data_IF_149344106835
#
_entry.id   IF_149344106835
#
_cell.length_a   1.000
_cell.length_b   1.000
_cell.length_c   1.000
_cell.angle_alpha   90.00
_cell.angle_beta   90.00
_cell.angle_gamma   90.00
#
_symmetry.space_group_name_H-M   'P 1'
#
loop_
_entity.id
_entity.type
_entity.pdbx_description
1 polymer ?
#
# COMPACT_ATOMS: atom_id res chain seq x y z
N UNK A 1 45.39 -25.00 -4.78
CA UNK A 1 43.80 -25.39 -4.68
C UNK A 1 43.33 -24.69 -3.43
N UNK A 2 43.15 -23.77 -2.79
CA UNK A 2 42.76 -22.89 -1.85
C UNK A 2 41.12 -22.91 -1.48
N UNK A 3 41.03 -23.69 -0.41
CA UNK A 3 39.33 -24.15 -0.25
C UNK A 3 39.15 -22.49 0.11
N UNK A 4 37.88 -22.62 -0.85
CA UNK A 4 36.35 -21.87 -0.83
C UNK A 4 35.77 -21.93 0.72
N UNK A 5 36.18 -21.18 1.36
CA UNK A 5 35.35 -21.05 2.83
C UNK A 5 33.99 -20.55 2.17
N UNK A 6 33.23 -21.40 2.78
CA UNK A 6 31.68 -21.37 2.43
C UNK A 6 31.49 -20.07 3.32
N UNK A 7 31.58 -18.95 2.88
CA UNK A 7 31.14 -17.90 3.63
C UNK A 7 29.78 -17.95 3.77
N UNK A 8 29.10 -17.82 5.45
CA UNK A 8 28.08 -17.97 5.79
C UNK A 8 27.37 -16.67 5.49
N UNK A 9 26.02 -16.96 5.05
CA UNK A 9 24.69 -16.35 4.71
C UNK A 9 24.72 -15.66 5.84
N UNK A 10 24.40 -14.50 5.66
CA UNK A 10 23.55 -13.43 6.64
C UNK A 10 22.18 -13.70 6.92
N UNK A 11 21.50 -14.37 7.64
CA UNK A 11 20.16 -14.80 7.91
C UNK A 11 19.25 -13.79 8.58
N UNK A 12 18.33 -13.51 7.82
CA UNK A 12 17.08 -12.50 8.21
C UNK A 12 15.75 -12.91 8.24
N UNK A 13 15.45 -12.72 9.14
CA UNK A 13 13.93 -12.57 9.62
C UNK A 13 12.80 -11.56 9.52
N UNK A 14 12.19 -12.35 8.62
CA UNK A 14 10.92 -10.90 8.19
C UNK A 14 9.77 -11.42 8.95
N UNK A 15 8.91 -10.23 9.51
CA UNK A 15 7.51 -10.24 10.06
C UNK A 15 6.51 -9.45 9.15
N UNK A 16 5.89 -9.84 8.06
CA UNK A 16 4.52 -8.94 7.99
C UNK A 16 3.50 -8.85 8.46
N UNK A 17 2.91 -8.04 8.61
CA UNK A 17 1.47 -7.67 8.57
C UNK A 17 0.81 -8.84 7.59
N UNK A 18 -0.17 -9.20 7.83
CA UNK A 18 -0.84 -10.33 7.01
C UNK A 18 -2.34 -9.85 6.15
N UNK A 19 -1.60 -8.31 5.85
CA UNK A 19 -3.00 -7.78 5.08
C UNK A 19 -1.95 -7.56 3.57
N UNK A 20 -2.37 -8.00 2.15
CA UNK A 20 -1.98 -7.33 1.14
C UNK A 20 -1.32 -6.35 0.78
N UNK A 21 -1.70 -4.78 1.45
CA UNK A 21 -0.67 -4.15 1.40
C UNK A 21 0.60 -4.11 2.16
N UNK A 22 0.73 -4.94 2.73
CA UNK A 22 1.84 -5.11 3.93
C UNK A 22 2.65 -6.43 3.42
N UNK A 23 1.96 -7.32 3.23
CA UNK A 23 2.76 -8.48 2.85
C UNK A 23 3.86 -8.63 1.52
N UNK A 24 2.74 -7.98 0.58
CA UNK A 24 3.22 -7.29 -0.41
C UNK A 24 5.25 -7.02 -0.71
N UNK A 25 5.17 -5.69 0.13
CA UNK A 25 6.19 -5.06 0.22
C UNK A 25 6.90 -5.91 1.19
N UNK A 26 7.00 -6.58 1.61
CA UNK A 26 7.80 -7.36 2.68
C UNK A 26 8.09 -8.48 1.66
N UNK A 27 7.32 -9.75 1.18
CA UNK A 27 7.69 -10.29 0.53
C UNK A 27 8.71 -10.13 -0.86
N UNK A 28 8.49 -8.93 -1.41
CA UNK A 28 9.40 -8.23 -2.49
C UNK A 28 10.70 -7.78 -1.76
N UNK A 29 10.63 -7.38 -0.53
CA UNK A 29 12.28 -6.85 0.30
C UNK A 29 12.94 -7.92 0.13
N UNK A 30 12.46 -9.30 0.45
CA UNK A 30 12.55 -10.50 1.09
C UNK A 30 13.50 -11.08 -0.45
N UNK A 31 12.85 -11.20 -1.47
CA UNK A 31 12.96 -12.04 -2.68
C UNK A 31 14.49 -10.78 -3.11
N UNK A 32 14.43 -9.80 -3.13
CA UNK A 32 15.44 -8.66 -3.32
C UNK A 32 16.76 -9.31 -2.14
N UNK A 33 16.43 -8.82 -0.94
CA UNK A 33 17.50 -9.46 0.46
C UNK A 33 18.18 -10.67 -0.38
N UNK A 34 17.58 -11.80 -0.95
CA UNK A 34 17.46 -13.38 -1.15
C UNK A 34 18.51 -13.18 -2.31
N UNK A 35 17.96 -12.42 -3.55
CA UNK A 35 18.87 -12.16 -4.58
C UNK A 35 20.57 -11.28 -3.96
N UNK A 36 20.10 -10.91 -3.23
CA UNK A 36 22.01 -10.08 -2.89
C UNK A 36 22.48 -11.39 -1.98
N UNK A 37 21.88 -11.82 -1.81
CA UNK A 37 23.34 -13.14 -1.25
C UNK A 37 22.72 -13.72 0.69
N UNK A 38 21.46 -12.68 1.20
CA UNK A 38 20.77 -13.26 2.23
C UNK A 38 19.98 -14.28 2.18
N UNK A 39 19.78 -15.43 3.40
CA UNK A 39 19.16 -16.02 3.72
C UNK A 39 18.02 -15.65 4.45
N UNK A 40 16.92 -15.64 3.59
CA UNK A 40 15.52 -15.01 4.36
C UNK A 40 14.56 -16.07 5.08
N UNK A 41 13.95 -15.71 6.24
CA UNK A 41 12.83 -17.09 6.50
C UNK A 41 11.83 -16.09 7.10
N UNK A 42 10.86 -16.10 6.50
CA UNK A 42 9.71 -15.25 7.00
C UNK A 42 8.54 -16.01 8.46
N UNK A 43 8.18 -14.73 8.98
CA UNK A 43 7.63 -15.53 10.39
C UNK A 43 6.43 -15.03 10.08
N UNK A 44 5.14 -15.46 9.41
CA UNK A 44 4.19 -14.85 9.48
C UNK A 44 2.51 -15.83 10.55
N UNK A 45 1.68 -15.34 9.86
CA UNK A 45 0.40 -15.75 10.96
C UNK A 45 -0.17 -16.92 9.79
N UNK A 46 -1.45 -17.75 10.22
CA UNK A 46 -1.98 -18.26 9.19
C UNK A 46 -3.26 -17.49 8.69
N UNK A 47 -3.93 -16.70 9.44
CA UNK A 47 -4.45 -16.15 8.35
C UNK A 47 -3.35 -14.97 7.34
N UNK A 48 -4.11 -15.04 5.88
CA UNK A 48 -3.78 -14.06 5.27
C UNK A 48 -1.94 -15.42 4.90
N UNK A 49 -1.60 -16.46 5.34
CA UNK A 49 -0.35 -17.44 5.08
C UNK A 49 -0.01 -17.20 3.80
N UNK A 50 1.06 -16.84 3.00
CA UNK A 50 1.96 -16.59 1.88
C UNK A 50 1.85 -18.49 1.45
N UNK A 51 1.97 -19.36 2.13
CA UNK A 51 2.21 -20.78 2.66
C UNK A 51 1.27 -21.48 3.11
N UNK A 52 -0.33 -21.34 2.89
CA UNK A 52 -1.08 -22.22 3.95
C UNK A 52 -0.75 -23.12 4.76
N UNK A 53 -0.03 -24.38 4.65
CA UNK A 53 0.49 -25.46 5.53
C UNK A 53 1.24 -25.13 6.81
N UNK A 54 1.81 -23.26 6.74
CA UNK A 54 2.95 -23.22 8.04
C UNK A 54 2.47 -22.29 8.46
N UNK A 55 1.75 -21.79 9.36
CA UNK A 55 0.95 -20.70 10.03
C UNK A 55 1.06 -21.01 11.42
N UNK A 56 1.04 -19.59 12.30
CA UNK A 56 0.58 -19.37 13.64
C UNK A 56 -0.69 -19.59 13.79
N UNK A 57 -1.68 -20.60 14.70
CA UNK A 57 -3.04 -20.20 14.89
C UNK A 57 -3.94 -19.55 14.89
N UNK A 58 -4.97 -19.55 14.60
CA UNK A 58 -6.21 -18.43 14.25
C UNK A 58 -6.86 -17.86 15.55
N UNK A 59 -7.11 -15.96 14.85
CA UNK A 59 -8.68 -15.52 14.89
C UNK A 59 -8.85 -15.13 14.06
N UNK A 60 -9.89 -15.39 13.46
CA UNK A 60 -10.69 -14.61 12.36
C UNK A 60 -10.37 -13.00 12.50
N UNK A 61 -10.56 -12.35 11.41
CA UNK A 61 -11.20 -10.93 11.59
C UNK A 61 -12.21 -10.66 11.57
N UNK A 62 -13.17 -10.50 12.78
CA UNK A 62 -14.68 -10.86 13.15
C UNK A 62 -15.20 -9.46 13.20
N UNK A 63 -14.80 -8.03 12.62
CA UNK A 63 -15.54 -7.23 12.66
C UNK A 63 -14.68 -6.59 11.55
N UNK A 64 -15.62 -5.06 10.82
CA UNK A 64 -14.70 -4.32 9.64
C UNK A 64 -13.84 -3.56 10.28
N UNK A 65 -13.28 -3.39 11.61
CA UNK A 65 -12.48 -3.37 12.76
C UNK A 65 -11.22 -3.27 12.15
N UNK A 66 -10.04 -2.97 10.98
CA UNK A 66 -8.97 -3.30 11.23
C UNK A 66 -8.19 -3.54 12.43
N UNK A 67 -8.29 -2.22 13.33
CA UNK A 67 -7.93 -1.89 14.32
C UNK A 67 -7.47 -2.70 15.41
N UNK A 68 -8.51 -2.91 16.23
CA UNK A 68 -9.03 -4.10 16.72
C UNK A 68 -8.19 -5.41 16.86
N UNK A 69 -8.85 -5.84 15.51
CA UNK A 69 -8.16 -7.25 14.89
C UNK A 69 -6.54 -7.01 14.75
N UNK A 70 -5.60 -5.78 14.53
CA UNK A 70 -4.47 -6.12 14.86
C UNK A 70 -3.76 -5.80 16.02
N UNK A 71 -4.84 -5.03 17.02
CA UNK A 71 -4.62 -5.09 18.50
C UNK A 71 -4.02 -6.84 19.14
N UNK A 72 -5.51 -7.63 19.13
CA UNK A 72 -5.40 -8.37 18.91
C UNK A 72 -4.46 -9.73 18.41
N UNK A 73 -4.47 -9.33 17.33
CA UNK A 73 -3.15 -10.21 16.46
C UNK A 73 -1.89 -9.84 17.39
N UNK A 74 -1.61 -8.77 17.86
CA UNK A 74 -0.35 -8.11 18.26
C UNK A 74 -0.39 -9.06 19.67
N UNK A 75 -1.29 -8.97 20.08
CA UNK A 75 -1.41 -9.57 21.54
C UNK A 75 -1.46 -11.03 21.43
N UNK A 76 -2.09 -12.23 20.95
CA UNK A 76 -2.20 -13.09 20.49
C UNK A 76 -0.63 -13.65 19.60
N UNK A 77 -0.12 -12.99 19.10
CA UNK A 77 1.21 -13.77 18.53
C UNK A 77 2.32 -13.55 19.06
N UNK A 78 2.79 -12.60 20.12
CA UNK A 78 3.73 -12.06 20.70
C UNK A 78 4.36 -13.09 21.84
N UNK A 79 3.96 -14.29 22.38
CA UNK A 79 4.45 -15.37 22.94
C UNK A 79 4.73 -16.35 22.30
N UNK A 80 4.21 -16.84 20.86
CA UNK A 80 4.97 -17.56 19.31
C UNK A 80 5.32 -17.25 19.19
N UNK A 81 5.78 -15.85 18.35
CA UNK A 81 6.65 -15.28 17.97
C UNK A 81 8.16 -15.51 18.40
N UNK A 82 8.32 -14.97 19.90
CA UNK A 82 9.15 -15.66 20.85
C UNK A 82 9.93 -16.72 20.46
N UNK A 83 8.39 -17.77 21.02
CA UNK A 83 9.13 -19.24 21.11
C UNK A 83 9.62 -19.68 19.57
N UNK A 84 8.73 -19.50 18.30
CA UNK A 84 9.56 -19.92 16.93
C UNK A 84 10.76 -19.26 16.99
N UNK A 85 11.07 -17.66 17.15
CA UNK A 85 12.66 -17.36 17.19
C UNK A 85 13.39 -18.30 18.05
N UNK A 86 13.19 -18.30 19.86
CA UNK A 86 14.00 -18.94 20.50
C UNK A 86 14.46 -20.47 19.92
N UNK A 87 13.45 -21.04 19.40
CA UNK A 87 13.52 -22.63 18.61
C UNK A 87 14.34 -22.72 17.59
N UNK A 88 14.23 -21.10 16.65
CA UNK A 88 15.24 -21.11 15.64
C UNK A 88 17.03 -20.79 15.75
N UNK A 89 16.91 -20.12 16.53
CA UNK A 89 17.96 -19.43 17.31
C UNK A 89 18.90 -20.86 18.01
N UNK A 90 18.08 -21.68 18.47
CA UNK A 90 18.62 -23.07 18.83
C UNK A 90 19.43 -23.63 18.13
N UNK A 91 18.75 -23.29 16.62
CA UNK A 91 19.30 -24.24 15.18
C UNK A 91 20.60 -23.77 14.32
N UNK A 92 19.77 -22.20 13.96
CA UNK A 92 20.95 -21.10 13.93
C UNK A 92 20.75 -20.15 14.09
N UNK A 93 21.95 -19.40 13.79
CA UNK A 93 22.22 -17.65 14.41
C UNK A 93 21.49 -16.85 13.18
N UNK A 94 20.57 -16.10 13.95
CA UNK A 94 19.81 -15.21 13.16
C UNK A 94 20.62 -13.43 13.26
N UNK A 95 20.82 -13.26 12.68
CA UNK A 95 21.59 -11.56 12.42
C UNK A 95 20.37 -10.41 12.45
N UNK A 96 19.24 -10.12 12.15
CA UNK A 96 18.64 -9.26 12.39
C UNK A 96 17.01 -9.76 11.93
N UNK A 97 16.08 -9.09 12.61
CA UNK A 97 14.61 -8.95 12.03
C UNK A 97 14.21 -7.58 11.56
N UNK A 98 13.52 -7.57 10.15
CA UNK A 98 12.81 -6.83 9.18
C UNK A 98 11.54 -7.05 9.90
N UNK A 99 10.53 -6.36 10.41
CA UNK A 99 9.36 -6.03 10.77
C UNK A 99 8.62 -5.45 10.25
N UNK A 100 7.04 -5.33 9.76
CA UNK A 100 6.12 -4.10 9.46
C UNK A 100 5.93 -3.20 10.81
N UNK A 101 5.67 -2.42 10.44
CA UNK A 101 5.30 -1.52 11.59
C UNK A 101 3.69 -1.63 12.10
N UNK A 102 2.91 -2.35 12.17
CA UNK A 102 1.64 -2.82 12.14
C UNK A 102 1.98 -4.17 13.09
N UNK A 103 2.92 -5.00 13.16
CA UNK A 103 3.42 -6.08 13.39
C UNK A 103 4.31 -5.58 14.80
N UNK A 104 3.90 -4.62 15.60
CA UNK A 104 4.78 -3.73 16.72
C UNK A 104 5.27 -4.86 17.78
N UNK A 105 4.74 -5.81 18.18
CA UNK A 105 5.51 -7.12 19.13
C UNK A 105 6.92 -7.24 18.45
N UNK A 106 7.13 -7.22 17.25
CA UNK A 106 8.12 -7.61 16.62
C UNK A 106 9.42 -7.20 17.53
N UNK A 107 9.48 -5.99 17.28
CA UNK A 107 10.64 -5.58 18.38
C UNK A 107 10.51 -6.15 19.84
N UNK A 108 9.69 -5.70 20.27
CA UNK A 108 10.01 -6.38 21.92
C UNK A 108 10.01 -7.73 21.87
N UNK A 109 9.85 -8.51 20.72
CA UNK A 109 10.40 -10.06 20.89
C UNK A 109 11.95 -9.64 20.71
N UNK A 110 12.00 -9.18 19.31
CA UNK A 110 13.86 -8.85 19.31
C UNK A 110 14.70 -8.31 20.14
N UNK A 111 14.41 -6.88 20.79
CA UNK A 111 15.14 -6.59 22.01
C UNK A 111 14.98 -8.04 23.36
N UNK A 112 14.12 -8.63 23.66
CA UNK A 112 14.10 -9.61 24.54
C UNK A 112 14.88 -10.78 23.76
N UNK A 113 15.52 -11.01 23.01
CA UNK A 113 16.22 -12.08 22.02
C UNK A 113 17.74 -11.30 21.78
N UNK A 114 17.66 -10.28 22.24
CA UNK A 114 19.48 -9.15 21.65
C UNK A 114 19.35 -9.21 20.15
N UNK A 115 18.23 -9.17 19.14
CA UNK A 115 18.01 -8.99 17.83
C UNK A 115 18.08 -7.75 17.66
N UNK A 116 19.05 -6.98 16.86
CA UNK A 116 18.83 -5.94 15.99
C UNK A 116 17.54 -5.88 15.26
N UNK A 117 16.61 -4.91 15.58
CA UNK A 117 15.12 -5.01 14.93
C UNK A 117 15.29 -3.67 13.63
N UNK A 118 15.29 -4.02 12.18
CA UNK A 118 14.67 -2.75 11.22
C UNK A 118 13.26 -2.74 11.28
N UNK A 119 12.58 -1.38 10.81
CA UNK A 119 11.08 -1.57 11.01
C UNK A 119 11.37 -1.02 8.99
N UNK A 120 10.06 -2.10 8.64
CA UNK A 120 9.71 -1.42 7.34
C UNK A 120 8.33 -0.74 7.40
N UNK A 121 8.73 0.54 6.53
CA UNK A 121 7.11 1.51 6.74
C UNK A 121 6.48 1.19 5.06
N UNK A 122 5.47 0.69 5.18
CA UNK A 122 4.63 0.51 3.71
C UNK A 122 3.58 1.25 3.40
N UNK A 123 3.38 2.18 4.23
CA UNK A 123 3.15 3.81 3.71
C UNK A 123 3.92 4.56 3.67
N UNK A 124 3.47 6.01 2.74
CA UNK A 124 4.45 6.95 2.34
C UNK A 124 4.62 7.66 3.52
N UNK A 125 5.98 8.45 3.44
CA UNK A 125 6.26 9.31 4.70
C UNK A 125 5.64 10.58 4.85
N UNK A 126 4.75 10.81 3.86
CA UNK A 126 4.11 12.10 4.13
C UNK A 126 2.68 12.03 5.14
N UNK A 127 2.20 10.45 5.01
CA UNK A 127 1.29 9.81 5.86
C UNK A 127 1.54 10.07 6.57
N UNK A 128 2.59 9.27 7.45
CA UNK A 128 2.95 9.22 8.32
C UNK A 128 3.12 10.57 9.33
N UNK A 129 3.81 11.75 8.36
CA UNK A 129 3.88 13.05 8.98
C UNK A 129 2.50 13.77 9.40
N UNK A 130 1.18 13.07 8.72
CA UNK A 130 -0.30 13.47 9.09
C UNK A 130 -0.31 12.56 10.50
N UNK A 131 0.11 11.61 10.50
CA UNK A 131 -0.52 10.53 11.41
C UNK A 131 0.55 11.46 12.67
N UNK A 132 1.52 12.10 12.40
CA UNK A 132 2.69 12.23 13.99
C UNK A 132 1.99 13.80 14.06
N UNK A 133 1.21 14.54 13.39
CA UNK A 133 0.07 16.09 13.75
C UNK A 133 -0.64 15.24 14.60
N UNK A 134 -1.21 14.02 14.68
CA UNK A 134 -2.64 14.24 14.94
C UNK A 134 -3.04 14.34 16.53
N UNK A 135 -1.82 14.27 17.59
CA UNK A 135 -1.58 14.56 18.85
C UNK A 135 -1.87 15.67 18.86
N UNK A 136 -1.15 16.67 18.45
CA UNK A 136 -0.95 18.04 18.67
C UNK A 136 -2.14 18.33 18.43
N UNK A 137 -2.64 18.39 16.86
CA UNK A 137 -4.26 19.09 16.69
C UNK A 137 -5.26 18.74 17.50
N UNK A 138 -5.44 17.18 17.91
CA UNK A 138 -6.13 17.09 19.15
C UNK A 138 -6.07 17.55 20.49
N UNK A 139 -4.33 18.24 21.20
CA UNK A 139 -4.59 19.08 22.09
C UNK A 139 -4.76 20.29 21.47
N UNK A 140 -4.67 20.75 20.52
CA UNK A 140 -5.59 21.77 20.44
C UNK A 140 -7.06 21.72 19.83
N UNK A 141 -7.38 20.98 20.27
CA UNK A 141 -8.88 20.89 19.74
C UNK A 141 -9.82 21.12 18.44
N UNK A 142 -8.33 20.79 17.31
CA UNK A 142 -8.95 20.67 16.02
C UNK A 142 -9.31 18.83 15.49
N UNK A 143 -9.17 17.98 16.65
CA UNK A 143 -9.86 16.66 16.42
C UNK A 143 -10.80 15.75 17.17
N UNK A 144 -11.60 15.71 16.84
CA UNK A 144 -12.42 15.53 15.15
C UNK A 144 -12.64 17.34 14.62
N UNK A 145 -12.17 17.07 13.31
CA UNK A 145 -12.10 18.40 12.72
C UNK A 145 -14.08 18.84 12.52
N UNK A 146 -14.16 19.88 12.84
CA UNK A 146 -15.55 20.53 12.69
C UNK A 146 -15.93 20.75 10.97
N UNK A 147 -16.57 20.65 10.91
CA UNK A 147 -17.35 21.24 9.55
C UNK A 147 -16.31 22.07 8.86
N UNK A 148 -16.71 23.20 9.43
CA UNK A 148 -16.42 24.56 8.65
C UNK A 148 -14.52 24.27 9.31
N UNK A 149 -14.07 24.04 9.49
CA UNK A 149 -12.21 23.55 9.19
C UNK A 149 -12.00 22.61 8.28
N UNK A 150 -12.52 21.61 7.46
CA UNK A 150 -12.66 20.20 7.00
C UNK A 150 -12.14 21.31 5.67
N UNK A 151 -12.00 22.03 5.49
CA UNK A 151 -11.37 22.40 4.09
C UNK A 151 -10.36 23.34 4.25
N UNK A 152 -9.97 23.97 5.15
CA UNK A 152 -8.79 24.42 6.00
C UNK A 152 -7.31 23.44 5.49
N UNK A 153 -6.65 24.78 5.21
CA UNK A 153 -4.72 24.01 5.31
C UNK A 153 -4.73 23.35 6.92
N UNK A 154 -3.91 22.71 7.34
CA UNK A 154 -3.50 22.57 7.89
C UNK A 154 -1.91 22.63 8.40
N UNK A 155 -1.61 23.39 9.76
CA UNK A 155 -0.06 24.51 9.37
C UNK A 155 0.58 23.22 9.58
N UNK A 156 1.71 23.63 9.24
CA UNK A 156 2.69 22.71 8.86
C UNK A 156 3.25 21.24 8.31
N UNK A 157 1.86 21.73 7.56
CA UNK A 157 1.65 19.94 6.44
C UNK A 157 0.85 20.45 5.06
N UNK A 158 1.40 21.23 4.87
CA UNK A 158 0.91 21.72 3.33
C UNK A 158 1.27 20.98 2.12
N UNK A 159 0.32 20.71 1.47
CA UNK A 159 -1.14 21.13 1.22
C UNK A 159 -2.37 20.59 1.95
N UNK A 160 -1.92 19.57 2.85
CA UNK A 160 -2.93 18.64 3.33
C UNK A 160 -3.89 20.06 4.11
N UNK A 161 -5.29 19.56 3.90
CA UNK A 161 -6.31 20.01 4.90
C UNK A 161 -6.75 18.84 5.46
N UNK A 162 -7.76 19.97 6.53
CA UNK A 162 -8.54 18.92 8.22
C UNK A 162 -8.88 17.57 7.59
N UNK A 163 -9.67 17.75 6.52
CA UNK A 163 -10.54 16.28 5.61
C UNK A 163 -9.39 15.42 5.38
N UNK A 164 -8.09 16.09 4.72
CA UNK A 164 -7.47 14.84 4.30
C UNK A 164 -6.13 14.00 5.43
N UNK A 165 -6.99 14.60 6.57
CA UNK A 165 -5.99 13.55 7.71
C UNK A 165 -6.72 12.28 7.66
N UNK A 166 -6.08 11.04 8.28
CA UNK A 166 -6.11 9.85 8.51
C UNK A 166 -7.20 9.55 9.96
N UNK A 167 -8.15 9.84 9.38
CA UNK A 167 -8.96 10.42 11.23
C UNK A 167 -10.22 9.84 11.38
N UNK A 168 -10.52 9.36 9.63
CA UNK A 168 -12.10 8.77 9.47
C UNK A 168 -11.68 6.85 9.79
N UNK A 169 -13.10 6.80 9.72
CA UNK A 169 -13.39 5.19 10.03
C UNK A 169 -12.40 4.51 11.37
N UNK A 170 -12.01 5.57 12.28
CA UNK A 170 -11.75 5.17 13.75
C UNK A 170 -13.42 5.21 14.32
N UNK A 171 -13.01 3.89 15.34
CA UNK A 171 -14.29 3.69 16.23
C UNK A 171 -14.31 4.75 17.35
N UNK A 172 -12.93 5.21 17.95
CA UNK A 172 -12.73 6.07 18.83
C UNK A 172 -11.73 6.95 18.66
N UNK A 173 -11.50 7.75 19.22
CA UNK A 173 -10.62 9.11 19.17
C UNK A 173 -9.29 8.17 20.10
N UNK A 174 -9.67 7.44 21.01
CA UNK A 174 -8.16 6.27 21.54
C UNK A 174 -7.41 5.59 20.14
N UNK A 175 -8.33 4.67 20.24
CA UNK A 175 -8.42 3.75 19.01
C UNK A 175 -7.43 4.71 17.62
N UNK A 176 -7.61 5.80 17.53
CA UNK A 176 -6.81 6.59 16.54
C UNK A 176 -5.36 7.11 17.31
N UNK A 177 -5.19 7.99 18.61
CA UNK A 177 -4.35 8.08 19.17
C UNK A 177 -3.67 7.08 19.01
N UNK A 178 -3.83 5.66 19.51
CA UNK A 178 -3.00 4.51 19.59
C UNK A 178 -2.23 4.35 18.53
N UNK A 179 -3.17 4.35 17.31
CA UNK A 179 -2.63 4.13 16.26
C UNK A 179 -1.60 5.02 15.87
N UNK A 180 -1.49 6.30 16.07
CA UNK A 180 -1.03 7.28 15.76
C UNK A 180 0.53 7.12 16.66
N UNK A 181 0.44 6.46 17.90
CA UNK A 181 1.65 6.03 18.60
C UNK A 181 2.23 4.91 18.02
N UNK A 182 1.63 3.97 17.50
CA UNK A 182 2.24 2.30 16.68
C UNK A 182 2.95 3.08 15.94
N UNK A 183 2.06 3.84 14.64
CA UNK A 183 2.93 4.45 13.43
C UNK A 183 4.04 4.89 13.73
N UNK A 184 3.74 6.02 14.44
CA UNK A 184 4.85 7.02 14.76
C UNK A 184 6.16 6.45 15.42
N UNK A 185 6.11 5.31 16.43
CA UNK A 185 7.08 4.45 16.94
C UNK A 185 7.81 3.46 16.27
N UNK A 186 9.21 3.65 16.64
CA UNK A 186 10.35 3.09 15.97
C UNK A 186 10.91 1.91 17.16
N UNK A 187 10.69 2.30 18.74
CA UNK A 187 11.21 1.46 19.71
C UNK A 187 12.51 1.63 20.04
N UNK A 188 13.17 0.61 19.89
CA UNK A 188 14.56 0.32 20.10
C UNK A 188 15.19 -0.54 18.81
N UNK A 189 14.10 -0.09 17.33
CA UNK A 189 15.05 -0.63 16.09
C UNK A 189 16.05 0.23 16.17
N UNK A 190 16.89 0.12 15.19
CA UNK A 190 17.99 0.69 14.66
C UNK A 190 18.17 0.76 13.45
N UNK A 191 17.00 0.77 12.44
CA UNK A 191 16.84 1.79 11.37
C UNK A 191 15.76 1.57 10.58
N UNK A 192 15.24 2.11 9.77
CA UNK A 192 14.05 2.11 8.94
C UNK A 192 13.99 2.37 7.46
N UNK A 193 13.43 0.72 7.09
CA UNK A 193 13.45 1.34 5.73
C UNK A 193 11.68 1.74 5.09
N UNK A 194 11.75 2.33 4.31
CA UNK A 194 10.96 2.88 3.80
C UNK A 194 10.49 2.68 2.19
N UNK A 195 8.73 2.19 2.00
CA UNK A 195 8.83 1.74 0.73
C UNK A 195 8.29 2.72 0.06
N UNK A 196 8.88 4.04 -0.28
CA UNK A 196 8.91 4.85 -1.05
C UNK A 196 10.11 5.22 -1.89
N UNK A 197 10.03 6.53 -2.65
CA UNK A 197 11.54 7.08 -3.86
C UNK A 197 11.50 8.18 -3.00
N UNK A 198 12.45 8.90 -2.96
CA UNK A 198 13.36 9.99 -2.27
C UNK A 198 12.58 10.94 -2.54
N UNK A 199 12.80 11.43 -3.83
CA UNK A 199 12.05 12.10 -5.24
C UNK A 199 11.18 12.43 -5.27
N UNK A 200 10.22 11.62 -4.51
CA UNK A 200 8.77 11.64 -4.16
C UNK A 200 8.16 12.63 -3.24
N UNK A 201 9.29 12.04 -1.94
CA UNK A 201 8.41 12.83 -0.41
C UNK A 201 9.82 13.20 0.21
N UNK A 202 11.23 13.45 -0.30
CA UNK A 202 11.97 14.29 0.30
C UNK A 202 12.22 14.59 1.45
N UNK A 203 11.63 15.97 1.26
CA UNK A 203 10.91 16.94 2.63
C UNK A 203 10.86 16.29 3.52
N UNK A 204 9.93 15.28 3.44
CA UNK A 204 9.40 14.38 4.50
C UNK A 204 9.83 13.00 5.11
N UNK A 205 10.77 13.04 4.25
CA UNK A 205 11.69 11.97 4.84
C UNK A 205 13.59 12.77 5.26
N UNK A 206 13.42 13.73 4.59
CA UNK A 206 14.51 14.30 5.59
C UNK A 206 14.14 15.18 7.01
N UNK A 207 13.06 15.68 7.02
CA UNK A 207 12.10 15.73 8.37
C UNK A 207 12.03 14.46 9.41
N UNK A 208 11.82 13.39 8.89
CA UNK A 208 11.66 11.88 9.30
C UNK A 208 12.81 11.69 10.15
N UNK A 209 14.00 11.60 9.39
CA UNK A 209 15.27 11.22 9.50
C UNK A 209 16.20 12.27 10.74
N UNK A 210 16.02 12.95 10.75
CA UNK A 210 15.99 14.30 11.90
C UNK A 210 15.64 13.88 12.72
N UNK A 211 14.44 13.67 13.08
CA UNK A 211 13.52 13.13 14.46
C UNK A 211 13.95 11.81 14.58
N UNK A 212 13.86 10.80 14.06
CA UNK A 212 14.60 9.07 14.58
C UNK A 212 15.87 9.32 14.76
N UNK A 213 16.43 9.82 14.10
CA UNK A 213 18.14 9.90 13.91
C UNK A 213 18.86 8.50 14.33
N UNK A 214 18.60 7.59 13.14
CA UNK A 214 18.59 6.00 12.89
C UNK A 214 18.98 6.65 11.74
N UNK A 215 19.90 5.47 10.52
CA UNK A 215 19.98 5.31 9.62
C UNK A 215 18.81 5.22 8.62
N UNK A 216 18.31 5.13 7.21
CA UNK A 216 16.65 5.00 7.18
C UNK A 216 17.40 5.04 5.70
N UNK A 217 16.43 4.02 4.65
CA UNK A 217 16.81 3.42 3.30
C UNK A 217 15.26 3.75 2.50
N UNK A 218 15.47 4.48 1.52
CA UNK A 218 14.33 4.47 0.77
C UNK A 218 14.44 3.60 -0.38
N UNK A 219 13.83 2.77 -0.40
CA UNK A 219 14.33 2.07 -1.29
C UNK A 219 12.97 2.00 -2.93
N UNK A 220 11.74 1.89 -2.70
CA UNK A 220 10.46 1.83 -3.13
C UNK A 220 10.23 0.60 -3.58
N UNK A 221 9.42 0.21 -4.50
CA UNK A 221 8.68 -0.83 -4.74
C UNK A 221 8.68 -1.54 -6.10
N UNK A 222 10.14 -1.53 -6.24
CA UNK A 222 10.23 -2.63 -7.93
C UNK A 222 11.78 -2.96 -8.32
N UNK A 223 11.84 -3.96 -6.60
CA UNK A 223 13.45 -4.29 -7.16
C UNK A 223 13.19 -6.07 -7.88
N UNK A 224 12.39 -6.33 -7.70
CA UNK A 224 11.96 -7.77 -7.70
C UNK A 224 10.95 -7.81 -8.89
N UNK A 225 11.13 -8.77 -10.02
CA UNK A 225 10.35 -9.69 -10.85
C UNK A 225 10.17 -10.56 -10.34
N UNK A 226 9.16 -11.08 -10.39
CA UNK A 226 9.05 -12.74 -10.74
C UNK A 226 8.45 -13.95 -9.14
N UNK A 227 7.88 -12.99 -8.01
CA UNK A 227 7.45 -13.45 -7.02
C UNK A 227 5.96 -13.66 -7.00
N UNK A 228 5.45 -14.24 -7.12
CA UNK A 228 3.79 -14.30 -6.46
C UNK A 228 3.78 -13.54 -5.16
N UNK A 229 2.99 -12.43 -4.91
CA UNK A 229 2.74 -11.89 -3.83
C UNK A 229 1.01 -11.67 -3.24
N UNK A 230 -0.07 -12.22 -4.36
CA UNK A 230 -1.07 -12.25 -4.12
C UNK A 230 -1.55 -12.78 -3.36
N UNK A 231 -2.57 -12.72 -2.46
CA UNK A 231 -3.37 -13.38 -1.02
C UNK A 231 -4.50 -13.94 -1.88
N UNK A 232 -4.69 -13.36 -2.94
CA UNK A 232 -6.04 -13.71 -3.69
C UNK A 232 -5.75 -14.57 -5.32
N UNK A 233 -6.28 -15.48 -5.53
CA UNK A 233 -6.18 -15.93 -7.44
C UNK A 233 -6.27 -15.56 -8.35
N UNK A 234 -5.57 -14.68 -8.73
CA UNK A 234 -5.87 -13.82 -9.84
C UNK A 234 -6.17 -14.17 -11.14
N UNK A 235 -7.12 -13.44 -11.90
CA UNK A 235 -7.64 -13.71 -13.36
C UNK A 235 -6.72 -13.58 -14.12
N UNK A 236 -6.52 -13.84 -14.80
CA UNK A 236 -4.95 -13.67 -16.04
C UNK A 236 -5.86 -13.33 -17.32
N UNK A 237 -6.91 -13.77 -17.29
CA UNK A 237 -7.85 -13.88 -18.64
C UNK A 237 -8.45 -12.44 -18.86
N UNK A 238 -8.31 -11.84 -17.65
CA UNK A 238 -8.06 -10.01 -18.13
C UNK A 238 -7.31 -9.84 -18.96
N UNK A 239 -5.96 -9.93 -19.22
CA UNK A 239 -5.04 -9.53 -19.62
C UNK A 239 -5.51 -9.85 -21.43
N UNK A 240 -5.96 -11.14 -21.58
CA UNK A 240 -6.85 -11.39 -23.27
C UNK A 240 -7.81 -10.65 -23.26
N UNK A 241 -8.46 -9.94 -22.43
CA UNK A 241 -9.24 -9.20 -23.18
C UNK A 241 -8.76 -7.89 -23.33
N UNK A 242 -7.79 -7.64 -22.52
CA UNK A 242 -7.26 -6.43 -22.31
C UNK A 242 -6.00 -6.31 -23.76
N UNK A 243 -5.69 -7.55 -24.03
CA UNK A 243 -4.94 -7.36 -25.72
C UNK A 243 -5.97 -6.80 -27.02
N UNK A 244 -7.75 -6.91 -26.47
CA UNK A 244 -8.15 -6.84 -27.76
C UNK A 244 -8.99 -5.07 -28.01
N UNK A 245 -8.25 -4.30 -26.78
CA UNK A 245 -8.41 -3.07 -26.52
C UNK A 245 -7.85 -2.06 -27.34
N UNK A 246 -8.11 -0.82 -27.69
CA UNK A 246 -7.14 0.17 -28.23
C UNK A 246 -6.16 0.91 -27.02
N UNK A 247 -5.06 1.41 -27.56
CA UNK A 247 -4.15 1.48 -26.31
C UNK A 247 -4.61 2.76 -25.67
N UNK A 248 -4.10 3.12 -24.70
CA UNK A 248 -5.09 3.89 -23.38
C UNK A 248 -6.59 4.27 -23.47
N UNK A 249 -7.19 2.98 -23.87
CA UNK A 249 -8.56 3.03 -24.44
C UNK A 249 -9.15 2.82 -22.63
N UNK A 250 -8.29 1.78 -22.06
CA UNK A 250 -9.11 1.59 -20.51
C UNK A 250 -9.24 2.09 -19.77
N UNK A 251 -10.44 1.84 -18.48
CA UNK A 251 -10.23 2.44 -17.25
C UNK A 251 -10.20 0.96 -16.34
N UNK A 252 -9.30 0.78 -15.37
CA UNK A 252 -8.80 -0.10 -14.64
C UNK A 252 -9.41 0.54 -13.40
N UNK A 253 -10.41 -0.29 -12.59
CA UNK A 253 -11.29 -0.08 -11.87
C UNK A 253 -10.87 -1.20 -10.28
N UNK A 254 -9.94 -0.56 -9.38
CA UNK A 254 -9.93 -1.56 -8.45
C UNK A 254 -9.71 -0.46 -7.00
N UNK A 255 -10.14 -1.01 -6.10
CA UNK A 255 -10.47 -0.59 -4.40
C UNK A 255 -9.57 -1.28 -3.44
N UNK A 256 -8.89 -2.49 -3.87
CA UNK A 256 -7.81 -2.99 -3.38
C UNK A 256 -8.61 -3.87 -2.42
N UNK A 257 -7.28 -4.67 -1.41
CA UNK A 257 -7.97 -6.01 -0.50
C UNK A 257 -9.01 -5.60 0.57
N UNK A 258 -9.40 -4.36 1.04
CA UNK A 258 -9.82 -4.06 2.16
C UNK A 258 -11.12 -3.13 2.02
N UNK A 259 -11.03 -2.32 1.58
CA UNK A 259 -11.78 -0.68 1.02
C UNK A 259 -13.31 -1.83 0.39
N UNK A 260 -13.97 -1.72 1.43
CA UNK A 260 -15.89 -1.58 0.92
C UNK A 260 -16.41 -0.91 0.61
N UNK A 261 -17.39 -1.12 -0.31
CA UNK A 261 -18.83 -0.60 -1.26
C UNK A 261 -19.84 -0.92 -0.67
N UNK A 262 -20.65 -0.02 -0.33
CA UNK A 262 -22.28 -0.22 0.08
C UNK A 262 -22.81 -0.59 -1.26
N UNK A 263 -24.09 -0.76 -1.30
CA UNK A 263 -25.11 -1.15 -2.56
C UNK A 263 -25.79 0.27 -3.14
N UNK A 264 -25.49 0.99 -3.06
CA UNK A 264 -26.03 2.66 -3.22
C UNK A 264 -24.69 2.87 -4.41
N UNK A 265 -23.21 2.73 -3.53
CA UNK A 265 -21.93 3.24 -3.74
C UNK A 265 -21.67 2.07 -5.40
N UNK A 266 -22.25 1.04 -5.05
CA UNK A 266 -21.67 -0.18 -6.36
C UNK A 266 -23.14 0.15 -7.18
N UNK A 267 -24.03 0.25 -6.84
CA UNK A 267 -24.99 0.57 -8.07
C UNK A 267 -24.50 2.50 -9.03
N UNK A 268 -24.22 3.27 -8.24
CA UNK A 268 -23.59 4.34 -8.34
C UNK A 268 -22.53 4.51 -9.73
N UNK A 269 -21.21 3.68 -8.85
CA UNK A 269 -20.14 3.49 -9.53
C UNK A 269 -20.51 2.32 -11.31
N UNK A 270 -21.43 1.59 -11.04
CA UNK A 270 -21.84 0.48 -12.16
C UNK A 270 -22.33 1.64 -13.45
N UNK A 271 -23.15 2.27 -12.61
CA UNK A 271 -23.89 3.41 -13.86
C UNK A 271 -22.98 4.32 -14.31
N UNK A 272 -22.04 4.74 -13.61
CA UNK A 272 -21.50 5.69 -13.79
C UNK A 272 -20.35 5.90 -15.01
N UNK A 273 -19.91 4.70 -14.82
CA UNK A 273 -18.87 3.58 -15.54
C UNK A 273 -19.57 3.11 -16.87
N UNK A 274 -20.68 2.86 -16.61
CA UNK A 274 -21.56 2.37 -18.25
C UNK A 274 -21.54 3.84 -18.82
N UNK A 275 -22.36 4.84 -17.89
CA UNK A 275 -22.37 6.21 -18.90
C UNK A 275 -20.99 6.78 -19.11
N UNK A 276 -20.16 6.38 -18.58
CA UNK A 276 -19.25 6.99 -19.38
C UNK A 276 -18.45 7.08 -20.90
N UNK A 277 -18.87 5.96 -21.64
CA UNK A 277 -18.70 4.88 -22.68
C UNK A 277 -17.67 4.91 -22.65
N UNK A 278 -16.75 4.55 -22.19
CA UNK A 278 -15.34 3.96 -22.11
C UNK A 278 -15.37 2.90 -21.74
N UNK A 279 -14.17 2.05 -22.11
CA UNK A 279 -14.08 0.39 -21.71
C UNK A 279 -13.71 0.35 -20.75
N UNK A 280 -13.84 -0.57 -19.81
CA UNK A 280 -13.64 -0.66 -18.33
C UNK A 280 -12.91 -2.28 -18.01
N UNK A 281 -12.26 -2.08 -17.09
CA UNK A 281 -11.81 -3.66 -16.42
C UNK A 281 -12.13 -3.55 -14.33
N UNK A 282 -13.27 -4.01 -14.25
CA UNK A 282 -13.53 -3.81 -12.73
C UNK A 282 -13.04 -4.69 -11.74
N UNK A 283 -12.33 -4.75 -10.86
CA UNK A 283 -12.27 -5.33 -9.84
C UNK A 283 -13.18 -5.43 -8.63
N UNK A 284 -14.30 -6.28 -8.61
CA UNK A 284 -15.06 -6.46 -7.09
C UNK A 284 -14.27 -7.77 -6.82
N UNK A 285 -13.83 -7.71 -5.76
CA UNK A 285 -13.41 -9.22 -4.56
C UNK A 285 -14.96 -9.53 -3.84
N UNK A 286 -14.77 -10.87 -4.10
CA UNK A 286 -15.56 -11.62 -2.97
C UNK A 286 -15.53 -10.63 -1.38
N UNK A 287 -17.19 -10.26 -0.49
CA UNK A 287 -16.94 -9.11 -0.26
C UNK A 287 -16.77 -7.69 -0.05
N UNK A 288 -16.89 -7.44 -1.05
CA UNK A 288 -16.49 -6.15 -1.42
C UNK A 288 -17.82 -5.01 -1.31
N UNK A 289 -18.94 -6.02 -0.81
CA UNK A 289 -20.44 -5.34 -0.75
C UNK A 289 -20.98 -6.03 0.65
N UNK A 290 -21.25 -5.65 1.44
CA UNK A 290 -21.77 -6.53 2.71
C UNK A 290 -23.22 -7.35 2.53
N UNK A 291 -22.77 -8.35 2.57
CA UNK A 291 -24.16 -9.47 2.44
C UNK A 291 -23.95 -10.06 0.98
N UNK A 292 -23.38 -9.81 0.30
CA UNK A 292 -23.19 -10.29 -1.23
C UNK A 292 -21.54 -11.11 -1.06
N UNK A 293 -21.66 -12.30 -2.02
CA UNK A 293 -20.89 -13.59 -2.47
C UNK A 293 -19.83 -13.07 -3.36
N UNK A 294 -20.61 -11.93 -4.12
CA UNK A 294 -20.03 -11.35 -5.47
C UNK A 294 -20.75 -10.49 -6.50
N UNK A 295 -21.12 -11.02 -7.16
CA UNK A 295 -22.30 -9.51 -8.57
C UNK A 295 -23.28 -10.06 -8.71
N UNK A 296 -24.20 -10.57 -7.04
CA UNK A 296 -25.25 -10.97 -7.44
C UNK A 296 -26.23 -9.33 -6.59
N UNK A 297 -25.47 -8.45 -6.85
CA UNK A 297 -25.67 -7.37 -6.15
C UNK A 297 -25.79 -5.74 -7.53
N UNK A 298 -25.04 -6.50 -8.59
CA UNK A 298 -24.91 -5.48 -9.67
C UNK A 298 -25.93 -5.10 -10.01
N UNK A 299 -26.83 -4.01 -10.74
CA UNK A 299 -28.08 -3.08 -11.09
C UNK A 299 -28.64 -3.99 -12.45
N UNK A 300 -30.07 -4.34 -12.13
CA UNK A 300 -30.50 -5.14 -13.60
C UNK A 300 -30.67 -4.37 -14.61
N UNK A 301 -29.96 -5.33 -15.98
CA UNK A 301 -30.03 -4.42 -17.18
C UNK A 301 -28.27 -3.72 -16.86
N UNK A 302 -27.21 -4.07 -16.25
CA UNK A 302 -25.91 -3.74 -16.62
C UNK A 302 -25.37 -4.05 -17.47
N UNK A 303 -25.17 -5.61 -17.16
CA UNK A 303 -24.30 -5.99 -17.75
C UNK A 303 -24.90 -6.42 -19.48
N UNK A 304 -26.39 -6.54 -19.94
CA UNK A 304 -26.53 -6.13 -21.25
C UNK A 304 -26.08 -4.60 -21.56
N UNK A 305 -25.91 -3.10 -20.65
CA UNK A 305 -25.55 -1.79 -20.84
C UNK A 305 -24.20 -2.46 -21.38
N UNK A 306 -23.20 -2.75 -20.76
CA UNK A 306 -21.83 -2.40 -21.08
C UNK A 306 -21.34 -3.65 -22.27
N UNK A 307 -22.00 -4.65 -22.55
CA UNK A 307 -21.74 -5.81 -23.52
C UNK A 307 -20.48 -5.82 -23.66
N UNK A 308 -19.25 -5.97 -24.40
CA UNK A 308 -18.10 -6.50 -24.97
C UNK A 308 -17.30 -5.28 -24.05
N UNK A 309 -17.60 -3.81 -23.75
CA UNK A 309 -17.05 -2.55 -23.83
C UNK A 309 -16.67 -3.13 -21.33
N UNK A 310 -16.83 -3.75 -20.47
CA UNK A 310 -16.70 -3.87 -19.55
C UNK A 310 -16.60 -5.08 -19.56
N UNK A 311 -15.71 -5.20 -18.49
CA UNK A 311 -15.26 -6.65 -17.92
C UNK A 311 -15.07 -6.72 -16.41
N UNK A 312 -15.30 -7.63 -15.71
CA UNK A 312 -15.62 -8.04 -14.27
C UNK A 312 -14.95 -8.72 -13.37
N UNK A 313 -13.78 -9.35 -13.19
CA UNK A 313 -13.30 -10.10 -12.35
C UNK A 313 -13.09 -10.10 -10.51
N UNK A 314 -12.98 -10.86 -10.44
CA UNK A 314 -12.40 -11.17 -9.12
C UNK A 314 -11.48 -10.46 -8.34
N UNK A 315 -10.55 -10.88 -8.87
CA UNK A 315 -9.28 -10.06 -8.92
C UNK A 315 -8.37 -10.21 -9.91
N UNK A 316 -7.10 -9.19 -10.21
CA UNK A 316 -6.74 -8.89 -11.45
C UNK A 316 -4.81 -8.75 -10.89
N UNK A 317 -4.38 -9.51 -11.92
CA UNK A 317 -2.62 -9.49 -12.11
C UNK A 317 -2.44 -7.73 -11.76
N UNK A 318 -2.69 -7.03 -10.47
CA UNK A 318 -2.94 -5.76 -11.05
C UNK A 318 -1.20 -4.52 -11.61
N UNK A 319 -0.10 -5.61 -11.21
CA UNK A 319 0.98 -4.92 -12.02
C UNK A 319 1.30 -5.47 -12.98
N UNK A 320 0.45 -6.51 -13.65
CA UNK A 320 0.09 -6.62 -15.32
C UNK A 320 -0.74 -5.41 -15.68
N UNK A 321 -1.45 -6.11 -15.33
CA UNK A 321 -2.76 -4.78 -15.71
C UNK A 321 -2.37 -3.46 -16.04
N UNK A 322 -1.84 -2.63 -15.01
CA UNK A 322 -1.26 -1.68 -14.56
C UNK A 322 0.31 -1.68 -16.04
N UNK A 323 0.65 -2.28 -16.14
CA UNK A 323 1.68 -2.23 -16.95
C UNK A 323 1.25 -2.07 -18.55
N UNK A 324 0.11 -2.57 -18.69
CA UNK A 324 -0.66 -2.88 -20.35
C UNK A 324 -0.74 -1.76 -20.97
N UNK A 325 -0.20 -1.37 -21.93
CA UNK A 325 -0.30 -0.53 -22.91
C UNK A 325 -2.07 -0.25 -22.99
N UNK A 326 -2.96 -1.48 -22.92
CA UNK A 326 -4.49 -0.59 -23.10
C UNK A 326 -4.76 0.30 -22.05
N UNK A 327 -4.33 0.19 -20.62
CA UNK A 327 -4.75 0.85 -19.66
C UNK A 327 -4.76 2.48 -19.93
N UNK A 328 -5.62 3.03 -19.86
CA UNK A 328 -5.18 4.79 -20.09
C UNK A 328 -5.35 5.54 -18.69
N UNK A 329 -6.50 4.77 -17.61
CA UNK A 329 -6.36 5.33 -16.50
C UNK A 329 -6.76 4.28 -15.15
N UNK A 330 -6.69 4.66 -14.02
CA UNK A 330 -7.18 3.77 -12.81
C UNK A 330 -7.97 4.38 -12.21
N UNK A 331 -9.14 3.82 -11.52
CA UNK A 331 -9.92 4.57 -10.84
C UNK A 331 -9.18 3.56 -8.97
N UNK A 332 -8.85 3.91 -8.35
CA UNK A 332 -8.32 3.32 -7.24
C UNK A 332 -8.60 3.94 -5.89
N UNK A 333 -8.79 3.46 -4.52
CA UNK A 333 -8.67 4.18 -3.72
C UNK A 333 -7.60 4.65 -2.84
N UNK A 334 -6.27 4.48 -3.67
CA UNK A 334 -5.18 5.13 -3.69
C UNK A 334 -4.64 4.42 -2.37
N UNK A 335 -4.51 3.10 -1.70
CA UNK A 335 -3.47 2.33 -1.15
C UNK A 335 -1.88 3.10 -1.70
N UNK A 336 -1.31 2.88 -0.83
CA UNK A 336 0.38 3.51 -1.54
C UNK A 336 1.01 1.77 -2.24
N UNK A 337 0.69 1.51 -2.29
CA UNK A 337 1.61 0.34 -2.98
C UNK A 337 0.79 0.38 -4.73
N UNK A 338 -0.64 0.84 -4.90
CA UNK A 338 -1.06 0.70 -6.13
C UNK A 338 -0.90 1.98 -6.42
N UNK A 339 -0.85 2.95 -5.62
CA UNK A 339 -0.67 4.18 -6.45
C UNK A 339 1.35 4.79 -6.91
N UNK A 340 1.97 3.58 -5.75
CA UNK A 340 3.69 3.67 -6.68
C UNK A 340 3.70 3.00 -8.04
N UNK A 341 2.86 1.40 -8.09
CA UNK A 341 2.48 0.83 -9.24
C UNK A 341 2.02 1.75 -10.47
N UNK A 342 1.14 2.71 -9.92
CA UNK A 342 0.29 3.42 -11.27
C UNK A 342 1.26 4.47 -11.55
N UNK A 343 1.79 5.24 -11.01
CA UNK A 343 2.33 6.50 -11.29
C UNK A 343 4.35 5.89 -12.24
N UNK A 344 4.18 4.53 -11.84
CA UNK A 344 5.33 4.19 -11.74
C UNK A 344 5.45 3.55 -13.24
N UNK A 345 4.26 3.24 -13.97
CA UNK A 345 3.76 2.50 -15.02
C UNK A 345 3.41 4.00 -15.87
N UNK A 346 3.28 5.16 -15.22
CA UNK A 346 3.39 6.25 -16.08
C UNK A 346 0.95 6.31 -16.57
N UNK A 347 0.20 5.28 -15.52
CA UNK A 347 -0.86 5.21 -15.72
C UNK A 347 -1.95 6.66 -14.70
N UNK A 348 -2.24 7.28 -14.89
CA UNK A 348 -2.54 8.49 -14.25
C UNK A 348 -4.12 8.26 -13.81
N UNK A 349 -4.33 8.55 -12.66
CA UNK A 349 -5.51 7.91 -11.23
C UNK A 349 -6.70 9.04 -11.45
N UNK A 350 -7.92 8.67 -10.70
CA UNK A 350 -8.86 8.88 -10.16
C UNK A 350 -9.08 7.94 -8.86
N UNK A 351 -8.86 9.61 -7.98
CA UNK A 351 -8.49 8.87 -6.40
C UNK A 351 -9.99 8.66 -5.97
N UNK A 352 -10.62 7.81 -5.32
CA UNK A 352 -11.37 7.65 -4.58
C UNK A 352 -10.92 6.78 -3.19
N UNK A 353 -10.16 7.53 -1.97
CA UNK A 353 -9.85 7.09 -0.97
C UNK A 353 -11.20 6.56 0.06
N UNK A 354 -10.91 5.87 1.03
CA UNK A 354 -11.98 4.97 1.52
C UNK A 354 -11.36 5.22 3.44
N UNK A 355 -10.12 5.03 4.12
CA UNK A 355 -9.65 5.18 4.69
C UNK A 355 -8.36 5.71 4.93
N UNK A 356 -7.58 5.76 6.19
CA UNK A 356 -6.42 5.49 6.81
C UNK A 356 -5.33 6.54 5.73
N UNK A 357 -4.51 6.23 5.49
CA UNK A 357 -3.39 7.11 4.67
C UNK A 357 -4.27 7.35 3.28
N UNK A 358 -5.07 7.04 3.18
CA UNK A 358 -5.24 6.72 1.55
C UNK A 358 -5.95 8.65 0.79
N UNK A 359 -6.11 9.32 1.93
CA UNK A 359 -6.70 10.79 1.57
C UNK A 359 -5.54 11.29 1.48
N UNK A 360 -4.66 11.40 2.33
CA UNK A 360 -2.97 11.97 2.31
C UNK A 360 -2.90 11.82 0.74
N UNK A 361 -2.46 10.82 0.49
CA UNK A 361 -1.73 9.71 -0.79
C UNK A 361 -2.64 10.21 -1.81
N UNK A 362 -4.23 10.37 -1.55
CA UNK A 362 -5.11 10.85 -2.67
C UNK A 362 -4.81 13.04 -2.97
N UNK A 363 -4.81 13.49 -2.10
CA UNK A 363 -4.15 14.87 -1.59
C UNK A 363 -3.02 14.68 -2.54
N UNK A 364 -1.95 13.91 -2.58
CA UNK A 364 -0.31 14.06 -2.90
C UNK A 364 -0.53 13.88 -4.73
N UNK A 365 -1.55 12.84 -5.01
CA UNK A 365 -1.50 12.48 -6.40
C UNK A 365 -2.49 13.53 -7.04
N UNK A 366 -3.37 14.23 -6.87
CA UNK A 366 -4.04 15.07 -7.21
C UNK A 366 -3.44 16.17 -7.00
N UNK A 367 -3.04 16.92 -5.82
CA UNK A 367 -2.38 18.50 -5.82
C UNK A 367 -1.14 18.55 -6.15
N UNK A 368 -0.31 17.10 -5.63
CA UNK A 368 1.27 17.75 -5.57
C UNK A 368 2.03 17.25 -6.80
N UNK A 369 1.39 16.24 -7.36
CA UNK A 369 2.02 15.29 -8.16
C UNK A 369 0.98 16.00 -9.38
N UNK A 370 -0.05 16.47 -9.54
CA UNK A 370 -1.31 16.60 -10.56
C UNK A 370 -1.08 15.52 -11.39
N UNK A 371 -0.97 14.31 -10.71
CA UNK A 371 -1.36 13.28 -11.63
C UNK A 371 -2.24 11.93 -11.74
N UNK A 372 -3.23 12.77 -11.12
CA UNK A 372 -5.00 12.75 -10.99
C UNK A 372 -5.92 13.04 -11.10
N UNK A 373 -6.89 12.46 -10.84
CA UNK A 373 -8.07 13.12 -10.16
C UNK A 373 -8.83 13.01 -8.82
N UNK A 374 -9.20 13.48 -8.41
CA UNK A 374 -9.84 13.46 -6.91
C UNK A 374 -11.53 13.35 -6.61
N UNK A 375 -12.34 12.32 -6.31
CA UNK A 375 -13.48 12.40 -6.32
C UNK A 375 -13.79 12.73 -4.99
N UNK A 376 -13.90 13.89 -4.43
CA UNK A 376 -14.32 14.74 -3.22
C UNK A 376 -15.96 15.11 -2.84
N UNK A 377 -16.42 14.75 -3.57
CA UNK A 377 -18.15 14.50 -2.85
C UNK A 377 -18.27 13.53 -2.73
N UNK A 378 -20.09 13.36 -2.21
CA UNK A 378 -20.70 12.22 -2.45
C UNK A 378 -20.49 11.13 -4.04
N UNK A 379 -20.47 9.91 -3.66
CA UNK A 379 -20.08 8.80 -5.06
C UNK A 379 -21.70 8.79 -5.56
N UNK A 380 -21.75 10.35 -6.24
CA UNK A 380 -22.72 9.86 -7.42
C UNK A 380 -22.43 9.23 -9.27
N UNK A 381 -23.16 8.61 -9.72
CA UNK A 381 -22.75 8.72 -10.88
C UNK A 381 -21.76 9.12 -12.10
N UNK A 382 -22.90 10.87 -11.95
CA UNK A 382 -22.24 11.86 -12.60
C UNK A 382 -21.22 12.29 -12.48
N UNK A 383 -20.62 12.00 -11.22
CA UNK A 383 -19.19 12.57 -11.12
C UNK A 383 -18.32 11.48 -11.19
N UNK A 384 -18.63 10.08 -11.08
CA UNK A 384 -17.37 9.49 -11.53
C UNK A 384 -17.78 9.22 -13.17
N UNK A 385 -18.97 9.02 -13.89
CA UNK A 385 -18.80 9.89 -15.61
C UNK A 385 -18.25 10.83 -15.58
N UNK A 386 -18.11 11.78 -15.56
CA UNK A 386 -17.21 13.30 -15.54
C UNK A 386 -15.95 13.11 -15.31
N UNK A 387 -15.73 12.04 -14.02
CA UNK A 387 -14.14 12.20 -13.58
C UNK A 387 -13.82 11.05 -14.78
N UNK A 388 -14.11 9.98 -14.92
CA UNK A 388 -13.70 9.05 -16.33
C UNK A 388 -13.59 9.89 -17.47
N UNK A 389 -14.85 10.72 -18.00
CA UNK A 389 -14.21 11.14 -19.10
C UNK A 389 -13.00 11.93 -19.35
N UNK A 390 -13.51 13.14 -18.35
CA UNK A 390 -12.81 14.12 -17.99
C UNK A 390 -10.91 14.02 -17.80
N UNK A 391 -10.48 12.18 -17.16
CA UNK A 391 -9.06 11.73 -17.90
C UNK A 391 -8.81 11.28 -18.96
N UNK A 392 -10.06 10.27 -19.20
CA UNK A 392 -9.84 9.65 -20.95
C UNK A 392 -9.85 10.40 -22.12
N UNK A 393 -10.70 11.57 -22.22
CA UNK A 393 -10.86 12.45 -23.37
C UNK A 393 -10.86 13.66 -23.19
N UNK A 394 -11.10 14.38 -22.32
CA UNK A 394 -10.98 15.76 -22.24
C UNK A 394 -9.48 16.49 -22.16
N UNK A 395 -8.93 17.57 -22.51
CA UNK A 395 -7.78 17.96 -22.64
C UNK A 395 -6.89 18.09 -21.22
N UNK A 396 -7.80 17.74 -20.24
CA UNK A 396 -7.22 17.77 -18.88
C UNK A 396 -6.57 16.73 -17.99
N UNK A 397 -7.09 15.23 -19.13
CA UNK A 397 -6.43 14.21 -19.00
C UNK A 397 -5.22 14.16 -19.92
N UNK A 398 -5.06 14.47 -21.14
CA UNK A 398 -3.66 14.74 -21.62
C UNK A 398 -2.84 15.36 -20.81
N UNK A 399 -2.96 16.41 -20.32
CA UNK A 399 -1.92 16.98 -19.43
C UNK A 399 -1.49 16.44 -18.32
N UNK A 400 -2.29 15.82 -17.69
CA UNK A 400 -2.46 14.83 -16.82
C UNK A 400 -1.51 13.54 -16.93
N UNK A 401 -1.62 13.13 -17.84
CA UNK A 401 -1.33 11.98 -18.74
C UNK A 401 0.16 11.97 -19.27
N UNK A 402 0.74 13.56 -19.67
CA UNK A 402 2.11 13.99 -19.59
C UNK A 402 2.79 13.90 -18.37
N UNK A 403 2.14 14.92 -17.35
CA UNK A 403 3.01 14.53 -16.21
C UNK A 403 3.00 13.40 -15.70
N UNK A 404 2.25 12.15 -15.54
CA UNK A 404 2.30 10.98 -14.95
C UNK A 404 3.64 10.48 -15.84
N UNK A 405 3.66 10.48 -17.42
CA UNK A 405 4.46 9.90 -17.72
C UNK A 405 6.42 10.79 -17.50
N UNK A 406 5.95 12.04 -17.67
CA UNK A 406 7.42 12.28 -16.57
C UNK A 406 7.92 11.82 -15.69
N UNK A 407 7.54 11.86 -14.88
CA UNK A 407 7.19 11.27 -13.19
C UNK A 407 7.80 9.76 -13.51
N UNK A 408 7.23 9.07 -13.81
CA UNK A 408 7.59 7.82 -14.66
C UNK A 408 9.15 7.44 -15.11
N UNK A 409 9.49 8.87 -15.73
CA UNK A 409 10.48 8.60 -16.32
C UNK A 409 11.87 8.78 -15.07
N UNK A 410 11.33 9.75 -13.69
CA UNK A 410 12.00 10.47 -13.06
C UNK A 410 12.25 9.04 -11.72
N UNK A 411 10.94 8.41 -11.73
CA UNK A 411 11.28 7.18 -10.81
C UNK A 411 11.85 6.10 -11.57
N UNK A 412 11.85 6.06 -12.79
CA UNK A 412 13.30 5.08 -13.22
C UNK A 412 14.26 5.39 -13.65
N UNK A 413 14.65 6.59 -13.25
CA UNK A 413 15.94 7.33 -12.90
C UNK A 413 16.07 7.17 -11.62
N UNK A 414 15.66 6.70 -10.21
CA UNK A 414 15.98 6.52 -8.91
C UNK A 414 16.07 4.91 -8.98
N UNK A 415 15.66 4.04 -9.79
CA UNK A 415 15.41 2.96 -9.64
C UNK A 415 16.51 2.29 -10.53
N UNK A 416 17.28 2.60 -11.01
CA UNK A 416 18.42 2.19 -12.09
C UNK A 416 19.17 2.29 -11.49
N UNK A 417 20.40 1.34 -12.04
CA UNK A 417 21.99 1.39 -11.36
C UNK A 417 22.40 2.37 -11.07
N UNK A 418 22.84 3.23 -10.10
CA UNK A 418 23.24 4.21 -9.39
C UNK A 418 22.26 5.12 -8.64
N UNK A 419 21.09 4.70 -9.31
CA UNK A 419 19.79 5.60 -8.96
C UNK A 419 19.55 5.56 -7.34
N UNK A 420 19.29 6.92 -6.56
CA UNK A 420 18.72 6.63 -5.31
C UNK A 420 18.57 5.40 -4.68
N UNK A 421 17.33 4.96 -4.78
CA UNK A 421 16.64 3.90 -4.55
C UNK A 421 17.47 2.57 -4.43
N UNK A 422 17.88 2.55 -5.68
CA UNK A 422 19.30 1.54 -5.54
C UNK A 422 20.46 1.52 -4.90
N UNK A 423 20.75 2.76 -4.69
CA UNK A 423 22.23 2.33 -3.73
C UNK A 423 21.64 3.01 -2.32
N UNK A 424 20.36 3.60 -1.89
CA UNK A 424 20.27 3.07 -0.66
C UNK A 424 19.37 1.69 -0.29
N UNK A 425 19.12 0.46 -1.67
CA UNK A 425 19.10 -0.70 -1.05
C UNK A 425 20.74 -1.34 -0.56
N UNK A 426 21.35 -0.87 -1.55
CA UNK A 426 23.34 -1.47 -1.50
C UNK A 426 23.74 -0.78 -0.09
N UNK A 427 22.95 0.23 0.36
CA UNK A 427 23.63 0.85 1.62
C UNK A 427 22.45 0.28 2.45
N UNK A 428 21.34 -0.53 2.67
CA UNK A 428 20.58 -0.62 3.67
C UNK A 428 21.38 -2.71 3.27
N UNK A 429 21.80 -3.08 2.22
CA UNK A 429 22.91 -4.54 2.04
C UNK A 429 24.04 -4.32 3.31
N UNK A 430 24.70 -3.33 2.77
CA UNK A 430 26.22 -3.28 3.79
C UNK A 430 25.79 -3.08 5.31
N UNK A 431 24.45 -2.11 5.48
CA UNK A 431 23.88 -2.00 6.85
C UNK A 431 24.39 -3.12 7.90
N UNK A 432 23.08 -4.12 7.16
CA UNK A 432 22.65 -4.90 7.73
C UNK A 432 23.45 -6.32 7.95
N UNK A 433 24.66 -6.05 6.67
CA UNK A 433 26.08 -7.06 7.25
C UNK A 433 26.96 -6.50 8.23
N UNK A 434 26.70 -5.61 8.66
CA UNK A 434 27.89 -4.69 9.78
C UNK A 434 27.07 -4.89 11.42
N UNK A 435 25.80 -5.53 10.79
CA UNK A 435 25.12 -5.80 12.35
C UNK A 435 25.87 -6.83 13.05
#
# INVERSE_FOLDING_TARGET
>A
MEEQGTQRRCIVVLVPCPFQGHITPMLQLGTVLHSMGFSIIIAHTKFNSPNPSDGLTQSDCPSGDVFAFLSTLNTNCKGRLRACLEQLMEQQEVDCIIYDTLMYISEAVANHLNLPSIVLRTMGASSLMAYKAIPRLQAEGCVPPQDFILQALVPELEPLRFKDLPISKFNSLESLLQMCAIACNIKTSVAIIWNTIDYLEHSSLVQLHQHYKVPSFSIGHKFASVSPSSLLKEDTDCITWLDKQAPNSVIYVSLGSLASMDEKELAETAWGLANSDQPFLWVIRPASVAGSEWVELLPEGFKEAIGEKGLIVKWAPQKDVLAHGAVGGFLSHCGWNSTLESISEGVPMICWPSFGDQMVNARYVSHVWRVGLELENELERREIERAVRSLMVDKEGEEIRQRVIDLKEKIALCMRDGGSSCNSLNDLKEYILSL
#
